data_IF_411848300002
#
_entry.id   IF_411848300002
#
_cell.length_a   1.000
_cell.length_b   1.000
_cell.length_c   1.000
_cell.angle_alpha   90.00
_cell.angle_beta   90.00
_cell.angle_gamma   90.00
#
_symmetry.space_group_name_H-M   'P 1'
#
loop_
_entity.id
_entity.type
_entity.pdbx_description
1 polymer ?
#
# COMPACT_ATOMS: atom_id res chain seq x y z
N UNK A 1 6.79 -9.57 -7.42
CA UNK A 1 7.18 -10.44 -6.54
C UNK A 1 6.54 -10.06 -5.10
N UNK A 2 6.42 -8.88 -4.52
CA UNK A 2 5.83 -8.54 -3.18
C UNK A 2 4.60 -9.14 -2.80
N UNK A 3 3.86 -8.64 -4.58
CA UNK A 3 2.13 -8.79 -4.17
C UNK A 3 1.96 -10.76 -4.41
N UNK A 4 2.69 -11.46 -4.85
CA UNK A 4 2.54 -13.06 -4.75
C UNK A 4 2.66 -13.48 -3.28
N UNK A 5 4.08 -12.86 -2.76
CA UNK A 5 4.13 -13.16 -1.30
C UNK A 5 2.73 -12.77 -0.65
N UNK A 6 2.48 -11.44 -0.61
CA UNK A 6 0.76 -11.59 -0.01
C UNK A 6 -0.54 -12.49 -0.63
N UNK A 7 -0.60 -12.72 -1.34
CA UNK A 7 -1.47 -13.25 -2.00
C UNK A 7 -1.09 -14.87 -1.11
N UNK A 8 -0.01 -15.25 -1.92
CA UNK A 8 0.26 -16.99 -0.85
C UNK A 8 0.66 -16.58 0.79
N UNK A 9 0.44 -15.66 1.61
CA UNK A 9 0.15 -15.05 2.89
C UNK A 9 -1.29 -15.40 2.73
N UNK A 10 -2.16 -14.73 2.02
CA UNK A 10 -3.42 -15.06 2.10
C UNK A 10 -3.77 -16.69 2.00
N UNK A 11 -3.41 -17.05 0.98
CA UNK A 11 -4.19 -18.84 0.93
C UNK A 11 -2.88 -19.31 2.26
N UNK A 12 -2.08 -19.40 2.74
CA UNK A 12 -1.90 -19.99 4.48
C UNK A 12 -2.72 -19.60 5.04
N UNK A 13 -3.07 -18.26 5.69
CA UNK A 13 -3.90 -17.63 6.88
C UNK A 13 -5.32 -18.52 6.27
N UNK A 14 -5.63 -18.22 5.16
CA UNK A 14 -7.35 -18.86 4.81
C UNK A 14 -7.00 -20.89 5.00
N UNK A 15 -6.19 -21.12 4.57
CA UNK A 15 -5.63 -22.62 4.34
C UNK A 15 -6.05 -23.26 6.21
N UNK A 16 -4.73 -22.88 6.72
CA UNK A 16 -4.31 -23.43 7.83
C UNK A 16 -3.83 -22.28 9.26
N UNK A 17 -4.61 -21.46 10.01
CA UNK A 17 -3.98 -20.62 10.30
C UNK A 17 -2.86 -20.52 11.67
N UNK A 18 -2.46 -21.85 12.05
CA UNK A 18 -1.44 -22.18 12.64
C UNK A 18 -0.52 -22.03 11.87
N UNK A 19 -0.44 -22.67 10.70
CA UNK A 19 0.69 -22.65 9.44
C UNK A 19 1.11 -20.63 9.43
N UNK A 20 0.35 -20.48 9.33
CA UNK A 20 0.06 -18.72 8.99
C UNK A 20 0.78 -17.87 10.12
N UNK A 21 0.62 -18.77 11.30
CA UNK A 21 1.09 -17.80 12.66
C UNK A 21 2.73 -18.71 12.80
N UNK A 22 2.75 -19.84 12.51
CA UNK A 22 4.23 -20.28 12.54
C UNK A 22 5.19 -19.58 11.83
N UNK A 23 4.47 -18.87 10.52
CA UNK A 23 5.36 -19.16 9.15
C UNK A 23 5.53 -17.53 9.35
N UNK A 24 4.26 -16.49 9.76
CA UNK A 24 4.77 -14.82 9.65
C UNK A 24 4.78 -14.43 10.82
N UNK A 25 4.56 -15.10 11.98
CA UNK A 25 4.26 -14.18 13.21
C UNK A 25 5.98 -13.46 13.91
N UNK A 26 5.58 -12.68 14.32
CA UNK A 26 6.56 -11.93 15.04
C UNK A 26 7.17 -11.36 14.05
N UNK A 27 9.18 -11.16 14.39
CA UNK A 27 10.12 -10.96 13.24
C UNK A 27 10.26 -11.86 12.50
N UNK A 28 9.40 -12.58 11.80
CA UNK A 28 9.69 -13.65 10.92
C UNK A 28 9.01 -13.43 9.37
N UNK A 29 8.32 -12.16 8.94
CA UNK A 29 7.29 -11.31 8.29
C UNK A 29 8.51 -10.38 7.58
N UNK A 30 9.40 -10.27 8.41
CA UNK A 30 10.43 -9.21 8.28
C UNK A 30 11.97 -10.37 7.26
N UNK A 31 12.04 -11.43 7.64
CA UNK A 31 12.93 -11.92 6.77
C UNK A 31 11.78 -12.53 5.15
N UNK A 32 10.89 -12.68 5.31
CA UNK A 32 9.94 -13.33 3.93
C UNK A 32 9.94 -12.00 3.21
N UNK A 33 9.82 -10.53 4.06
CA UNK A 33 9.97 -9.20 3.13
C UNK A 33 11.38 -8.92 2.47
N UNK A 34 12.31 -9.56 2.97
CA UNK A 34 13.91 -9.45 2.53
C UNK A 34 13.88 -10.41 0.77
N UNK A 35 12.79 -11.33 1.15
CA UNK A 35 12.85 -11.46 -0.39
C UNK A 35 12.46 -10.99 -1.68
N UNK A 36 11.25 -10.00 -1.50
CA UNK A 36 10.61 -9.18 -3.23
C UNK A 36 11.57 -8.06 -3.01
N UNK A 37 12.74 -7.83 -1.80
CA UNK A 37 13.18 -6.09 -1.53
C UNK A 37 14.43 -6.53 -2.11
N UNK A 38 15.32 -8.14 -1.94
CA UNK A 38 16.74 -8.40 -2.67
C UNK A 38 16.53 -8.14 -4.00
N UNK A 39 15.18 -9.67 -5.03
CA UNK A 39 14.93 -9.23 -5.79
C UNK A 39 14.91 -7.92 -6.60
N UNK A 40 14.01 -7.19 -5.87
CA UNK A 40 14.09 -5.25 -6.39
C UNK A 40 15.51 -4.97 -6.53
N UNK A 41 16.68 -5.35 -5.18
CA UNK A 41 17.38 -4.94 -5.95
C UNK A 41 18.59 -5.34 -6.84
N UNK A 42 18.53 -6.57 -6.99
CA UNK A 42 18.93 -7.17 -8.38
C UNK A 42 18.70 -6.73 -9.81
N UNK A 43 17.36 -6.63 -10.02
CA UNK A 43 16.68 -6.08 -10.78
C UNK A 43 17.42 -4.50 -10.98
N UNK A 44 17.40 -3.88 -10.41
CA UNK A 44 17.83 -2.20 -10.34
C UNK A 44 19.38 -2.20 -10.79
N UNK A 45 20.33 -2.69 -10.20
CA UNK A 45 21.73 -2.82 -10.33
C UNK A 45 22.11 -3.57 -11.68
N UNK A 46 20.87 -5.05 -12.18
CA UNK A 46 21.77 -5.21 -13.08
C UNK A 46 20.66 -5.82 -14.37
N UNK A 47 19.45 -5.30 -14.37
CA UNK A 47 18.15 -5.36 -15.39
C UNK A 47 18.61 -3.62 -16.07
N UNK A 48 18.16 -3.93 -17.54
CA UNK A 48 17.87 -2.71 -18.17
C UNK A 48 16.93 -1.36 -18.14
N UNK A 49 16.51 -0.67 -17.59
CA UNK A 49 15.36 0.20 -17.16
C UNK A 49 14.57 0.73 -18.36
N UNK A 50 13.37 0.24 -18.09
CA UNK A 50 12.46 0.96 -18.98
C UNK A 50 12.21 2.15 -18.51
N UNK A 51 11.98 3.17 -20.01
CA UNK A 51 11.88 4.40 -19.92
C UNK A 51 10.40 4.80 -20.72
N UNK A 52 9.88 5.74 -19.87
CA UNK A 52 8.59 6.23 -19.97
C UNK A 52 8.45 6.96 -21.02
N UNK A 53 7.55 6.79 -22.01
CA UNK A 53 6.97 7.65 -23.33
C UNK A 53 5.94 8.43 -23.62
N UNK A 54 6.03 9.88 -23.59
CA UNK A 54 5.17 10.75 -23.48
C UNK A 54 4.12 10.20 -24.35
N UNK A 55 3.71 9.73 -25.63
CA UNK A 55 3.41 9.42 -26.42
C UNK A 55 2.22 8.64 -26.49
N UNK A 56 2.97 7.62 -26.23
CA UNK A 56 1.81 6.09 -25.57
C UNK A 56 1.35 6.25 -24.00
N UNK A 57 1.94 6.94 -23.30
CA UNK A 57 1.20 6.97 -21.89
C UNK A 57 1.74 5.96 -21.06
N UNK A 58 3.25 5.55 -21.28
CA UNK A 58 3.55 4.21 -20.83
C UNK A 58 5.05 3.75 -20.74
N UNK A 59 5.61 2.81 -20.28
CA UNK A 59 6.67 2.51 -20.43
C UNK A 59 7.19 1.29 -21.61
N UNK A 60 8.56 1.90 -22.35
CA UNK A 60 8.86 0.54 -22.96
C UNK A 60 10.55 0.19 -22.84
N UNK A 61 10.91 -0.56 -23.15
CA UNK A 61 12.63 -1.09 -23.41
C UNK A 61 13.14 -0.33 -24.22
N UNK A 62 12.51 0.11 -25.60
CA UNK A 62 13.70 1.07 -26.31
C UNK A 62 12.46 1.84 -26.16
N UNK A 63 13.59 3.12 -25.83
CA UNK A 63 13.32 4.73 -25.64
C UNK A 63 12.64 5.38 -27.12
N UNK A 64 13.21 4.75 -28.07
CA UNK A 64 13.11 4.96 -29.44
C UNK A 64 11.65 4.68 -30.45
N UNK A 65 10.79 4.21 -29.87
CA UNK A 65 9.64 3.81 -30.55
C UNK A 65 9.14 4.65 -31.10
N UNK A 66 8.93 6.11 -30.28
CA UNK A 66 8.37 7.10 -31.35
C UNK A 66 9.17 7.89 -31.92
N UNK A 67 10.41 7.75 -32.10
CA UNK A 67 11.59 8.84 -32.69
C UNK A 67 11.58 7.98 -34.10
N UNK A 68 12.51 9.23 -35.45
CA UNK A 68 12.93 8.91 -36.81
C UNK A 68 13.45 7.75 -37.05
N UNK A 69 14.55 7.77 -36.01
CA UNK A 69 15.51 6.69 -35.91
C UNK A 69 15.45 5.51 -34.83
N UNK A 70 15.42 4.17 -35.91
CA UNK A 70 15.71 3.00 -35.45
C UNK A 70 16.97 2.52 -35.62
N UNK A 71 17.45 2.16 -34.52
CA UNK A 71 19.14 1.72 -34.14
C UNK A 71 18.97 0.28 -34.20
N UNK A 72 19.85 -0.13 -34.70
CA UNK A 72 19.82 -1.58 -34.81
C UNK A 72 20.60 -2.33 -33.39
N UNK A 73 19.88 -1.62 -32.50
CA UNK A 73 20.16 -2.18 -30.86
C UNK A 73 19.53 -2.71 -30.80
N UNK A 74 19.40 -4.11 -30.07
CA UNK A 74 18.41 -4.66 -29.25
C UNK A 74 17.72 -4.80 -27.65
N UNK A 75 16.98 -3.51 -27.87
CA UNK A 75 16.45 -3.26 -26.53
C UNK A 75 15.73 -4.37 -25.72
N UNK A 76 15.85 -5.28 -26.36
CA UNK A 76 14.24 -6.41 -25.36
C UNK A 76 15.32 -6.76 -24.09
N UNK A 77 13.84 -6.80 -23.35
CA UNK A 77 14.56 -7.36 -21.73
C UNK A 77 14.15 -8.75 -21.71
N UNK A 78 14.66 -9.97 -21.91
CA UNK A 78 14.47 -11.63 -22.12
C UNK A 78 13.85 -11.47 -20.17
N UNK A 79 14.97 -11.21 -19.61
CA UNK A 79 14.05 -11.64 -18.79
C UNK A 79 13.42 -10.97 -17.89
N UNK A 80 12.73 -9.70 -18.10
CA UNK A 80 11.34 -8.86 -17.12
C UNK A 80 10.21 -9.60 -18.36
N UNK A 81 10.64 -9.89 -19.25
CA UNK A 81 9.49 -10.50 -20.44
C UNK A 81 9.08 -11.84 -19.36
N UNK A 82 10.29 -12.86 -18.76
CA UNK A 82 9.81 -14.14 -17.98
C UNK A 82 9.53 -14.07 -16.71
N UNK A 83 9.55 -12.76 -16.28
CA UNK A 83 9.57 -12.45 -15.03
C UNK A 83 7.70 -12.47 -15.28
N UNK A 84 7.06 -11.04 -16.24
CA UNK A 84 5.90 -11.09 -16.25
C UNK A 84 4.78 -11.82 -16.78
N UNK A 85 5.69 -12.85 -17.40
CA UNK A 85 5.15 -14.28 -17.37
C UNK A 85 4.68 -14.91 -16.16
N UNK A 86 5.82 -15.36 -15.69
CA UNK A 86 6.10 -16.21 -14.63
C UNK A 86 4.99 -15.52 -13.43
N UNK A 87 5.23 -14.07 -12.84
CA UNK A 87 3.59 -13.47 -12.45
C UNK A 87 2.39 -13.52 -12.73
N UNK A 88 1.94 -13.73 -14.23
CA UNK A 88 0.83 -14.15 -14.72
C UNK A 88 0.50 -15.36 -14.38
N UNK A 89 1.07 -16.57 -14.52
CA UNK A 89 0.92 -17.74 -14.28
C UNK A 89 0.65 -18.22 -12.19
N UNK A 90 1.66 -17.38 -11.55
CA UNK A 90 1.48 -17.31 -10.29
C UNK A 90 0.64 -17.12 -9.65
N UNK A 91 0.50 -15.85 -10.29
CA UNK A 91 -1.27 -14.54 -9.37
C UNK A 91 -2.69 -15.72 -9.59
N UNK A 92 -2.15 -16.04 -10.95
CA UNK A 92 -3.03 -17.10 -11.55
C UNK A 92 -3.66 -18.22 -10.77
N UNK A 93 -2.68 -18.85 -10.62
CA UNK A 93 -2.92 -20.06 -9.70
C UNK A 93 -3.55 -19.83 -8.35
N UNK A 94 -2.68 -19.08 -7.77
CA UNK A 94 -3.10 -18.42 -6.70
C UNK A 94 -4.82 -17.75 -6.24
N UNK A 95 -5.06 -17.02 -7.03
CA UNK A 95 -6.18 -16.16 -7.39
C UNK A 95 -7.31 -17.59 -7.44
N UNK A 96 -6.78 -18.23 -8.42
CA UNK A 96 -8.20 -19.42 -8.64
C UNK A 96 -8.55 -20.34 -7.10
N UNK A 97 -6.91 -20.58 -6.73
CA UNK A 97 -7.44 -20.90 -5.01
C UNK A 97 -7.81 -20.22 -4.24
N UNK A 98 -8.09 -18.85 -4.09
CA UNK A 98 -8.73 -18.17 -3.35
C UNK A 98 -10.01 -18.03 -3.72
N UNK A 99 -10.43 -18.21 -4.85
CA UNK A 99 -11.64 -18.10 -5.44
C UNK A 99 -12.34 -19.11 -5.18
N UNK A 100 -11.72 -20.68 -5.73
CA UNK A 100 -12.30 -22.00 -4.75
C UNK A 100 -12.53 -22.09 -3.15
N UNK A 101 -11.72 -21.60 -2.47
CA UNK A 101 -11.86 -21.46 -1.45
C UNK A 101 -13.14 -20.64 -0.71
N UNK A 102 -13.53 -19.66 -1.46
CA UNK A 102 -14.45 -18.44 -1.00
C UNK A 102 -15.86 -19.23 -1.42
N UNK A 103 -15.89 -19.77 -2.63
CA UNK A 103 -17.07 -20.64 -3.11
C UNK A 103 -17.51 -21.83 -1.57
N UNK A 104 -16.42 -22.79 -1.50
CA UNK A 104 -16.78 -23.76 -0.26
C UNK A 104 -17.23 -22.86 0.77
N UNK A 105 -17.22 -21.90 1.21
CA UNK A 105 -17.62 -20.90 2.00
C UNK A 105 -18.90 -20.64 2.38
N UNK A 106 -19.75 -20.24 1.43
CA UNK A 106 -21.38 -19.98 0.96
C UNK A 106 -22.17 -20.67 2.03
N UNK A 107 -22.27 -20.35 3.32
CA UNK A 107 -23.24 -20.96 4.39
C UNK A 107 -23.40 -19.77 5.42
N UNK A 108 -24.21 -20.04 6.50
CA UNK A 108 -24.02 -19.18 7.50
C UNK A 108 -23.34 -18.23 8.09
N UNK A 109 -22.69 -17.18 7.79
CA UNK A 109 -21.07 -16.98 8.07
C UNK A 109 -20.95 -15.76 9.49
N UNK A 110 -20.50 -16.56 10.26
CA UNK A 110 -20.04 -15.82 11.55
C UNK A 110 -19.56 -14.54 11.04
N UNK A 111 -19.16 -13.37 12.04
CA UNK A 111 -18.59 -12.12 11.78
C UNK A 111 -16.88 -12.24 11.53
N UNK A 112 -16.48 -13.07 12.21
CA UNK A 112 -15.53 -13.24 11.74
C UNK A 112 -14.64 -13.59 10.43
N UNK A 113 -15.58 -14.55 10.24
CA UNK A 113 -15.57 -15.11 8.51
C UNK A 113 -15.44 -14.16 7.22
N UNK A 114 -16.72 -13.15 7.81
CA UNK A 114 -17.03 -12.10 6.65
C UNK A 114 -16.05 -11.51 6.93
N UNK A 115 -14.75 -10.67 7.86
CA UNK A 115 -13.80 -10.17 8.24
C UNK A 115 -12.27 -10.94 7.44
N UNK A 116 -12.42 -12.47 7.04
CA UNK A 116 -11.43 -12.65 6.15
C UNK A 116 -11.89 -12.48 4.76
N UNK A 117 -13.27 -12.95 4.75
CA UNK A 117 -13.73 -12.86 2.92
C UNK A 117 -13.04 -11.48 2.68
N UNK A 118 -13.35 -10.74 3.36
CA UNK A 118 -13.35 -8.90 2.56
C UNK A 118 -11.37 -9.09 2.34
N UNK A 119 -10.72 -9.74 2.93
CA UNK A 119 -9.50 -9.16 3.24
C UNK A 119 -8.97 -9.95 1.61
N UNK A 120 -10.02 -11.34 1.89
CA UNK A 120 -9.34 -12.24 0.64
C UNK A 120 -10.00 -11.70 -1.20
N UNK A 121 -11.03 -11.14 -0.67
CA UNK A 121 -11.62 -10.35 -2.15
C UNK A 121 -10.86 -9.21 -2.29
N UNK A 122 -10.36 -8.41 -1.27
CA UNK A 122 -9.27 -7.38 -1.41
C UNK A 122 -8.14 -7.73 -2.54
N UNK A 123 -7.78 -8.68 -1.85
CA UNK A 123 -6.73 -9.66 -2.65
C UNK A 123 -6.66 -10.31 -3.96
N UNK A 124 -7.85 -10.67 -4.19
CA UNK A 124 -8.37 -10.98 -5.82
C UNK A 124 -8.64 -9.67 -6.37
N UNK A 125 -8.68 -8.61 -5.93
CA UNK A 125 -8.65 -7.21 -7.02
C UNK A 125 -7.70 -6.79 -7.39
N UNK A 126 -6.12 -6.46 -5.89
CA UNK A 126 -5.05 -5.99 -6.68
C UNK A 126 -4.28 -7.53 -7.36
N UNK A 127 -4.18 -8.61 -7.30
CA UNK A 127 -4.08 -9.39 -8.43
C UNK A 127 -4.37 -9.64 -9.59
N UNK A 128 -5.30 -8.81 -9.48
CA UNK A 128 -6.31 -9.04 -11.34
C UNK A 128 -6.05 -7.97 -11.71
N UNK A 129 -5.65 -6.94 -11.11
CA UNK A 129 -5.02 -5.50 -11.37
C UNK A 129 -3.41 -5.94 -11.64
N UNK A 130 -2.52 -6.45 -10.94
CA UNK A 130 -1.23 -7.10 -11.60
C UNK A 130 -0.98 -7.81 -12.82
N UNK A 131 -2.19 -8.92 -12.52
CA UNK A 131 -2.11 -9.88 -13.81
C UNK A 131 -2.39 -9.08 -15.27
N UNK A 132 -3.45 -7.92 -15.18
CA UNK A 132 -3.61 -7.37 -16.18
C UNK A 132 -2.38 -6.12 -16.68
N UNK A 133 -1.91 -5.61 -15.80
CA UNK A 133 -1.16 -4.70 -16.14
C UNK A 133 0.63 -5.94 -16.80
N UNK A 134 0.39 -6.88 -16.07
CA UNK A 134 1.68 -7.57 -16.91
C UNK A 134 1.31 -8.45 -18.31
N UNK A 135 -0.10 -8.73 -18.33
CA UNK A 135 -0.77 -8.78 -19.47
C UNK A 135 -0.10 -7.96 -20.78
N UNK A 136 -0.65 -6.86 -20.14
CA UNK A 136 -0.03 -5.53 -21.16
C UNK A 136 1.18 -5.84 -21.40
N UNK A 137 1.89 -5.56 -20.45
CA UNK A 137 3.31 -5.52 -20.81
C UNK A 137 3.77 -6.64 -21.65
N UNK A 138 3.28 -8.17 -21.98
CA UNK A 138 3.53 -9.14 -22.28
C UNK A 138 3.26 -8.70 -23.67
N UNK A 139 1.91 -8.61 -23.90
CA UNK A 139 1.51 -8.27 -25.37
C UNK A 139 2.12 -6.79 -25.85
N UNK A 140 2.67 -6.06 -25.44
CA UNK A 140 3.62 -4.60 -25.88
C UNK A 140 5.17 -5.67 -26.23
N UNK A 141 5.18 -6.25 -25.74
CA UNK A 141 6.81 -7.40 -26.51
C UNK A 141 6.45 -8.20 -27.53
N UNK A 142 5.14 -8.28 -27.79
CA UNK A 142 5.48 -9.46 -29.26
C UNK A 142 4.25 -8.57 -29.92
N UNK A 143 3.11 -7.73 -30.01
CA UNK A 143 2.39 -7.10 -31.08
C UNK A 143 2.10 -5.51 -30.72
N UNK A 144 1.94 -5.13 -32.02
CA UNK A 144 1.30 -3.71 -32.56
C UNK A 144 0.81 -3.36 -31.06
N UNK A 145 1.16 -2.13 -30.75
CA UNK A 145 0.38 -1.44 -29.42
C UNK A 145 -0.56 -0.33 -30.11
N UNK A 146 -2.31 -0.77 -29.68
CA UNK A 146 -3.08 0.07 -29.74
C UNK A 146 -3.36 1.19 -28.43
N UNK A 147 -3.21 2.25 -28.66
CA UNK A 147 -3.38 3.36 -27.70
C UNK A 147 -4.48 3.19 -26.59
N UNK A 148 -5.24 2.52 -26.49
CA UNK A 148 -6.76 2.02 -25.52
C UNK A 148 -5.94 1.28 -24.68
N UNK A 149 -4.71 0.40 -24.99
CA UNK A 149 -4.69 -0.78 -24.27
C UNK A 149 -3.48 -0.22 -23.27
N UNK A 150 -2.42 0.33 -23.87
CA UNK A 150 -1.79 1.62 -23.09
C UNK A 150 -2.19 2.16 -21.78
N UNK A 151 -3.19 2.58 -21.96
CA UNK A 151 -3.82 3.55 -20.70
C UNK A 151 -4.79 2.55 -20.08
N UNK A 152 -5.03 1.49 -20.20
CA UNK A 152 -5.72 0.35 -19.11
C UNK A 152 -4.16 -0.19 -18.35
N UNK A 153 -3.29 -0.55 -19.16
CA UNK A 153 -1.88 -1.01 -18.65
C UNK A 153 -1.42 -0.57 -17.40
N UNK A 154 -1.50 1.20 -18.19
CA UNK A 154 -1.49 2.42 -17.22
C UNK A 154 -1.67 2.63 -15.93
N UNK A 155 -3.26 2.24 -16.09
CA UNK A 155 -4.35 2.73 -14.90
C UNK A 155 -4.45 1.49 -14.05
N UNK A 156 -4.12 0.32 -14.97
CA UNK A 156 -4.50 -0.88 -13.91
C UNK A 156 -2.65 -1.04 -12.77
N UNK A 157 -1.62 -0.41 -13.63
CA UNK A 157 -0.55 -0.31 -12.51
C UNK A 157 -0.75 0.55 -11.70
N UNK A 158 -1.01 2.04 -12.16
CA UNK A 158 -1.06 3.14 -10.78
C UNK A 158 -2.05 2.86 -9.91
N UNK A 159 -3.25 1.77 -9.98
CA UNK A 159 -4.22 0.99 -9.20
C UNK A 159 -3.38 0.56 -8.33
N UNK A 160 -2.76 -0.05 -8.83
CA UNK A 160 -2.21 -1.27 -7.67
C UNK A 160 -1.23 -0.26 -6.57
N UNK A 161 -0.12 0.69 -7.08
CA UNK A 161 0.34 1.58 -6.52
C UNK A 161 -0.24 1.94 -5.57
N UNK A 162 -1.55 2.78 -5.56
CA UNK A 162 -2.51 3.24 -4.77
C UNK A 162 -3.43 2.19 -3.62
N UNK A 163 -3.02 0.59 -4.30
CA UNK A 163 -3.72 -0.06 -3.21
C UNK A 163 -3.54 -0.11 -1.74
N UNK A 164 -2.52 0.30 -0.89
CA UNK A 164 -2.04 0.55 0.54
C UNK A 164 -3.22 1.56 1.08
N UNK A 165 -3.11 2.27 0.18
CA UNK A 165 -3.89 3.81 0.75
C UNK A 165 -5.48 3.68 0.78
N UNK A 166 -5.86 2.42 0.27
CA UNK A 166 -7.13 2.17 -0.01
C UNK A 166 -7.31 1.27 0.86
N UNK A 167 -6.68 -0.08 1.51
CA UNK A 167 -6.24 -0.60 2.63
C UNK A 167 -6.92 0.04 3.43
N UNK A 168 -5.66 0.86 3.96
CA UNK A 168 -5.57 2.01 4.95
C UNK A 168 -7.05 2.53 5.18
N UNK A 169 -7.92 3.45 4.18
CA UNK A 169 -8.88 4.46 4.42
C UNK A 169 -10.51 3.08 4.62
N UNK A 170 -10.12 1.82 3.79
CA UNK A 170 -11.47 1.23 3.72
C UNK A 170 -11.53 -0.33 5.21
N UNK A 171 -10.72 -0.18 5.28
CA UNK A 171 -10.30 -1.64 6.31
C UNK A 171 -10.61 -1.22 7.65
N UNK A 172 -10.01 -0.35 8.33
CA UNK A 172 -9.90 -0.07 9.72
C UNK A 172 -10.52 1.78 9.89
N UNK A 173 -11.88 0.98 10.66
CA UNK A 173 -12.55 2.18 11.32
C UNK A 173 -11.80 2.88 12.52
N UNK A 174 -11.45 2.25 12.84
CA UNK A 174 -10.45 2.90 13.85
C UNK A 174 -9.16 4.07 13.29
N UNK A 175 -8.47 2.78 12.77
CA UNK A 175 -7.39 3.69 11.94
C UNK A 175 -7.85 5.04 11.43
N UNK A 176 -9.12 4.84 10.48
CA UNK A 176 -9.78 6.21 9.74
C UNK A 176 -10.19 7.32 11.13
N UNK A 177 -10.68 6.74 11.56
CA UNK A 177 -11.16 7.72 13.04
C UNK A 177 -9.76 8.32 13.74
N UNK A 178 -8.54 7.22 13.60
CA UNK A 178 -7.45 8.09 14.07
C UNK A 178 -6.78 9.05 13.23
N UNK A 179 -6.86 8.46 12.16
CA UNK A 179 -6.38 10.24 11.20
C UNK A 179 -7.16 11.15 10.61
N UNK A 180 -8.15 11.27 11.06
CA UNK A 180 -9.19 11.71 10.83
C UNK A 180 -9.46 12.85 11.92
N UNK A 181 -9.27 12.39 13.31
CA UNK A 181 -8.86 12.81 14.83
C UNK A 181 -7.73 13.91 14.67
N UNK A 182 -6.42 13.06 13.87
CA UNK A 182 -5.41 13.72 14.13
C UNK A 182 -4.88 14.77 12.98
N UNK A 183 -6.18 14.94 11.81
CA UNK A 183 -6.66 15.85 10.71
C UNK A 183 -7.56 16.94 11.50
N UNK A 184 -8.15 16.70 12.11
CA UNK A 184 -8.85 17.58 12.82
C UNK A 184 -8.47 18.08 13.75
N UNK A 185 -7.70 17.77 15.13
CA UNK A 185 -7.06 17.92 15.55
C UNK A 185 -5.80 19.24 15.40
N UNK A 186 -5.58 18.65 14.16
CA UNK A 186 -4.68 19.39 13.52
C UNK A 186 -5.11 20.76 12.72
N UNK A 187 -6.34 20.92 12.35
CA UNK A 187 -7.41 22.22 12.18
C UNK A 187 -7.98 22.78 13.34
N UNK A 188 -7.73 21.88 14.11
CA UNK A 188 -8.40 22.95 15.50
C UNK A 188 -7.41 23.47 15.93
N UNK A 189 -6.08 22.95 16.13
CA UNK A 189 -4.89 23.97 16.77
C UNK A 189 -4.48 25.11 15.65
N UNK A 190 -4.75 24.50 14.83
CA UNK A 190 -4.17 25.58 13.49
C UNK A 190 -5.18 26.76 13.82
N UNK A 191 -6.32 26.50 13.55
CA UNK A 191 -7.41 27.80 14.00
C UNK A 191 -7.44 28.49 15.43
N UNK A 192 -7.37 27.94 16.37
CA UNK A 192 -6.79 28.15 18.08
C UNK A 192 -5.44 29.22 17.77
N UNK A 193 -4.46 29.17 16.94
CA UNK A 193 -3.41 29.07 16.84
C UNK A 193 -3.35 31.15 15.95
N UNK A 194 -4.33 30.95 14.99
CA UNK A 194 -4.51 32.03 14.42
C UNK A 194 -5.27 32.61 15.11
N UNK A 195 -6.29 32.32 15.75
CA UNK A 195 -6.92 33.37 16.80
C UNK A 195 -6.34 33.56 18.01
N UNK A 196 -5.71 32.92 18.63
CA UNK A 196 -5.00 33.52 20.12
C UNK A 196 -3.95 34.36 19.72
N UNK A 197 -3.35 34.16 18.23
CA UNK A 197 -1.89 34.83 17.69
C UNK A 197 -2.44 36.49 17.36
N UNK A 198 -3.61 36.51 17.13
CA UNK A 198 -4.68 37.91 16.73
C UNK A 198 -5.07 38.25 18.08
N UNK A 199 -5.61 38.04 19.24
CA UNK A 199 -5.88 38.33 20.30
C UNK A 199 -4.90 38.47 21.11
N UNK A 200 -3.48 37.82 20.71
CA UNK A 200 -2.36 37.97 21.63
C UNK A 200 -1.53 39.59 21.16
N UNK A 201 -1.98 39.94 19.99
CA UNK A 201 -1.30 41.22 19.06
C UNK A 201 -2.71 42.41 19.75
N UNK A 202 -3.70 42.31 19.71
CA UNK A 202 -4.76 42.86 20.07
C UNK A 202 -4.58 43.08 22.16
N UNK A 203 -4.21 42.65 22.68
CA UNK A 203 -3.88 42.76 23.96
C UNK A 203 -2.83 43.43 24.76
N UNK A 204 -1.80 43.20 23.70
CA UNK A 204 -0.16 43.81 23.69
C UNK A 204 -0.12 45.07 23.29
N UNK A 205 -1.18 45.63 22.74
CA UNK A 205 -1.67 47.32 22.53
C UNK A 205 -2.60 47.92 23.33
N UNK A 206 -3.24 46.67 24.67
CA UNK A 206 -4.19 47.23 25.27
C UNK A 206 -3.76 47.26 26.83
N UNK A 207 -3.02 46.48 27.44
CA UNK A 207 -2.23 46.39 28.44
C UNK A 207 -0.52 46.95 28.80
N UNK A 208 -0.87 48.26 28.90
CA UNK A 208 -0.30 49.00 29.65
C UNK A 208 -1.26 50.01 30.32
N UNK A 209 -1.40 49.35 31.67
CA UNK A 209 -1.17 50.32 32.88
C UNK A 209 -1.89 49.09 34.30
N UNK A 210 -1.09 49.33 35.35
CA UNK A 210 -1.70 49.18 36.66
C UNK A 210 -1.38 47.76 37.50
N UNK A 211 -0.12 47.31 37.81
CA UNK A 211 0.06 47.18 39.18
C UNK A 211 -0.55 45.83 39.57
N UNK A 212 0.25 45.03 40.33
CA UNK A 212 0.36 44.67 41.80
C UNK A 212 -0.32 43.28 42.03
N UNK A 213 0.89 41.90 42.34
CA UNK A 213 1.15 41.05 43.82
C UNK A 213 -0.52 40.21 43.69
N UNK A 214 -0.56 39.14 43.95
CA UNK A 214 0.30 38.02 44.82
C UNK A 214 0.06 36.44 45.09
N UNK A 215 0.51 35.41 44.97
CA UNK A 215 0.52 34.14 45.70
C UNK A 215 -0.77 33.37 45.69
N UNK A 216 -0.60 32.26 45.03
CA UNK A 216 -0.73 31.24 45.94
C UNK A 216 -0.86 29.32 45.86
N UNK A 217 0.25 28.44 46.28
CA UNK A 217 -0.15 27.31 46.13
C UNK A 217 -1.20 26.36 46.31
N UNK A 218 -1.31 24.77 45.99
CA UNK A 218 -1.55 23.70 46.03
C UNK A 218 -2.19 22.76 45.35
N UNK A 219 -1.84 21.36 45.38
CA UNK A 219 -1.24 20.39 45.61
C UNK A 219 -2.07 19.51 45.51
N UNK A 220 -1.23 18.19 44.78
CA UNK A 220 -1.17 16.76 45.03
C UNK A 220 -2.34 16.10 44.90
N UNK A 221 -1.79 14.67 44.69
CA UNK A 221 -2.89 13.11 44.30
C UNK A 221 -3.30 12.92 43.78
N UNK A 222 -3.41 11.55 42.66
CA UNK A 222 -2.24 10.21 43.35
C UNK A 222 -3.27 8.97 42.45
N UNK A 223 -2.45 8.12 42.10
CA UNK A 223 -2.86 6.72 41.68
C UNK A 223 -3.45 6.77 40.68
N UNK A 224 -3.50 5.34 39.71
CA UNK A 224 -3.07 3.63 40.03
C UNK A 224 -3.29 3.17 38.84
N UNK A 225 -2.49 1.99 38.41
CA UNK A 225 -1.95 1.44 37.30
C UNK A 225 -3.18 0.55 36.45
N UNK A 226 -3.21 0.83 35.33
CA UNK A 226 -3.19 -0.12 34.19
C UNK A 226 -2.10 -0.67 33.70
N UNK A 227 -1.54 -2.10 33.48
CA UNK A 227 -0.60 -2.33 32.30
C UNK A 227 -1.28 -2.95 31.22
N UNK A 228 -0.85 -2.17 30.13
CA UNK A 228 -1.34 -1.85 28.79
C UNK A 228 -0.98 -2.82 28.14
N UNK A 229 -1.86 -3.96 28.10
CA UNK A 229 -1.05 -5.23 26.71
C UNK A 229 -0.90 -4.49 25.78
N UNK A 230 0.68 -4.41 25.19
CA UNK A 230 1.03 -3.76 24.40
C UNK A 230 0.44 -5.07 22.99
N UNK A 231 -0.03 -4.58 22.29
CA UNK A 231 -0.78 -5.18 20.90
C UNK A 231 0.57 -4.96 19.86
N UNK A 232 1.43 -6.13 19.82
CA UNK A 232 2.84 -6.36 18.84
C UNK A 232 2.71 -5.51 17.31
N UNK A 233 3.26 -4.46 16.81
CA UNK A 233 2.76 -3.53 16.18
C UNK A 233 2.76 -4.16 14.66
N UNK A 234 1.30 -3.87 13.99
CA UNK A 234 0.96 -4.65 13.08
C UNK A 234 1.78 -3.90 11.85
N UNK A 235 2.89 -4.77 11.75
CA UNK A 235 3.77 -3.88 10.58
C UNK A 235 3.11 -4.23 9.15
N UNK A 236 1.97 -3.57 8.61
CA UNK A 236 2.00 -3.45 7.47
C UNK A 236 3.09 -2.37 6.50
N UNK A 237 3.64 -2.64 6.45
CA UNK A 237 4.80 -1.93 5.19
C UNK A 237 4.29 -1.87 3.71
N UNK A 238 4.35 -0.87 3.31
CA UNK A 238 3.92 -0.34 1.84
C UNK A 238 4.59 -1.10 0.41
N UNK A 239 4.01 -1.88 0.00
CA UNK A 239 4.24 -2.09 -1.24
C UNK A 239 2.79 -1.39 -2.50
#
# INVERSE_FOLDING_TARGET
>A
MACVLLAFNRCVDFSRADLSDTMFHGNKTWYWLLLPTGYWFAIFFFEMPVIYDSNYVTWFYDPFVSGPVHYNFDYSNPTHAINNVAVIFILCAENAFLCHNIFKLSGHLSSSIKRKRQFIIQTLIICALIVLAAAVYVYMNFFYLPPWLTIIGTLAYAANSGSPAFIYLVLNKNLRRASFSLFTENFYKVSRRSTLSSASNNVSSSFKFGNVITSDQVGATGKTGAKKQLDPPVVFLLL
#
